data_IF_817171611147
#
_entry.id   IF_817171611147
#
_cell.length_a   1.000
_cell.length_b   1.000
_cell.length_c   1.000
_cell.angle_alpha   90.00
_cell.angle_beta   90.00
_cell.angle_gamma   90.00
#
_symmetry.space_group_name_H-M   'P 1'
#
loop_
_entity.id
_entity.type
_entity.pdbx_description
1 polymer ?
#
# COMPACT_ATOMS: atom_id res chain seq x y z
N UNK A 1 5.19 -26.59 79.23
CA UNK A 1 4.62 -25.39 78.26
C UNK A 1 5.66 -26.00 77.12
N UNK A 2 5.29 -26.41 75.71
CA UNK A 2 6.47 -26.19 74.36
C UNK A 2 5.85 -25.43 73.54
N UNK A 3 6.71 -24.91 73.49
CA UNK A 3 6.74 -23.43 72.55
C UNK A 3 6.89 -24.43 71.03
N UNK A 4 5.71 -24.01 70.36
CA UNK A 4 6.19 -24.55 68.85
C UNK A 4 6.60 -23.25 67.89
N UNK A 5 7.78 -23.25 67.45
CA UNK A 5 8.31 -22.50 66.21
C UNK A 5 7.54 -22.77 65.11
N UNK A 6 7.04 -21.95 64.84
CA UNK A 6 6.14 -21.70 63.25
C UNK A 6 7.30 -21.50 62.55
N UNK A 7 7.95 -22.10 61.65
CA UNK A 7 8.80 -21.42 60.50
C UNK A 7 8.29 -21.04 59.11
N UNK A 8 8.24 -19.63 59.21
CA UNK A 8 7.34 -19.47 57.48
C UNK A 8 8.55 -18.75 56.79
N UNK A 9 7.77 -20.04 56.11
CA UNK A 9 8.69 -20.13 54.58
C UNK A 9 8.38 -18.74 53.65
N UNK A 10 9.22 -17.51 53.53
CA UNK A 10 8.79 -16.61 52.79
C UNK A 10 9.48 -16.89 50.78
N UNK A 11 8.31 -17.55 50.01
CA UNK A 11 8.67 -17.99 48.82
C UNK A 11 8.75 -16.29 48.01
N UNK A 12 10.16 -16.06 47.74
CA UNK A 12 10.16 -14.61 47.13
C UNK A 12 9.83 -15.20 45.35
N UNK A 13 8.31 -15.40 44.87
CA UNK A 13 8.68 -15.26 43.37
C UNK A 13 9.11 -13.75 43.05
N UNK A 14 10.27 -14.17 42.39
CA UNK A 14 11.14 -13.40 41.47
C UNK A 14 10.26 -13.01 39.95
N UNK A 15 9.78 -12.26 39.65
CA UNK A 15 8.98 -12.18 38.67
C UNK A 15 9.99 -11.42 37.47
N UNK A 16 10.20 -12.18 36.88
CA UNK A 16 11.25 -11.57 35.68
C UNK A 16 9.97 -10.57 34.94
N UNK A 17 10.30 -9.69 35.27
CA UNK A 17 9.45 -8.65 34.15
C UNK A 17 10.08 -8.77 32.67
N UNK A 18 9.68 -9.52 31.51
CA UNK A 18 9.81 -9.45 30.27
C UNK A 18 9.51 -8.22 29.99
N UNK A 19 9.96 -7.04 29.70
CA UNK A 19 9.81 -6.12 29.18
C UNK A 19 9.93 -6.25 27.74
N UNK A 20 9.14 -6.87 26.90
CA UNK A 20 8.53 -6.73 25.43
C UNK A 20 8.76 -4.95 25.84
N UNK A 21 10.50 -4.92 24.79
CA UNK A 21 10.56 -3.61 23.69
C UNK A 21 9.29 -3.80 22.82
N UNK A 22 7.80 -2.85 22.97
CA UNK A 22 7.24 -3.03 22.05
C UNK A 22 8.27 -1.63 21.17
N UNK A 23 8.83 -1.97 20.34
CA UNK A 23 9.54 -1.07 18.95
C UNK A 23 7.77 -0.44 18.79
N UNK A 24 8.11 0.97 18.54
CA UNK A 24 7.06 1.96 18.70
C UNK A 24 7.05 1.72 16.56
N UNK A 25 5.56 1.09 16.35
CA UNK A 25 5.81 1.16 14.95
C UNK A 25 5.73 2.37 14.06
N UNK A 26 6.43 2.58 13.37
CA UNK A 26 6.83 3.42 13.02
C UNK A 26 5.70 4.12 12.05
N UNK A 27 5.38 5.11 11.96
CA UNK A 27 4.31 6.20 11.70
C UNK A 27 3.95 5.92 10.15
N UNK A 28 5.22 6.20 9.34
CA UNK A 28 5.26 6.41 8.19
C UNK A 28 6.23 5.06 7.92
N UNK A 29 5.55 4.07 6.94
CA UNK A 29 6.70 3.00 6.40
C UNK A 29 7.10 3.65 4.86
N UNK A 30 8.03 2.96 4.54
CA UNK A 30 8.70 3.72 3.07
C UNK A 30 8.72 2.52 2.79
N UNK A 31 7.94 1.85 1.14
CA UNK A 31 8.33 0.48 -0.01
C UNK A 31 8.58 0.81 -1.00
N UNK A 32 9.00 -0.07 -1.97
CA UNK A 32 8.35 0.08 -3.44
C UNK A 32 7.98 -0.21 -3.61
N UNK A 33 7.49 -0.25 -5.37
CA UNK A 33 6.30 -1.33 -6.14
C UNK A 33 7.28 -2.66 -6.94
N UNK A 34 7.58 -3.70 -6.51
CA UNK A 34 8.32 -4.55 -7.46
C UNK A 34 7.78 -4.94 -8.54
N UNK A 35 6.95 -4.55 -9.14
CA UNK A 35 6.85 -3.86 -10.84
C UNK A 35 7.82 -2.97 -11.06
N UNK A 36 8.00 -1.92 -10.61
CA UNK A 36 8.65 -0.51 -11.01
C UNK A 36 10.06 -1.32 -10.49
N UNK A 37 10.58 -1.84 -9.86
CA UNK A 37 11.74 -2.18 -9.43
C UNK A 37 12.11 -3.49 -10.26
N UNK A 38 11.80 -3.77 -11.12
CA UNK A 38 11.26 -5.15 -12.19
C UNK A 38 11.33 -6.69 -11.78
N UNK A 39 10.59 -6.39 -10.61
CA UNK A 39 10.31 -7.88 -9.89
C UNK A 39 9.43 -8.18 -9.38
N UNK A 40 8.55 -8.03 -10.49
CA UNK A 40 7.42 -8.51 -10.01
C UNK A 40 6.88 -9.91 -9.94
N UNK A 41 6.68 -9.89 -8.57
CA UNK A 41 6.72 -11.57 -8.01
C UNK A 41 7.47 -12.20 -8.14
N UNK A 42 8.77 -11.80 -8.28
CA UNK A 42 9.98 -12.60 -7.83
C UNK A 42 10.94 -12.50 -6.36
N UNK A 43 11.36 -13.60 -5.99
CA UNK A 43 12.18 -13.67 -4.80
C UNK A 43 12.87 -12.61 -4.41
N UNK A 44 13.33 -12.50 -5.18
CA UNK A 44 14.55 -11.18 -5.32
C UNK A 44 14.23 -10.13 -4.72
N UNK A 45 13.06 -9.88 -5.06
CA UNK A 45 12.01 -8.43 -4.49
C UNK A 45 12.40 -7.67 -3.40
N UNK A 46 12.29 -9.02 -2.06
CA UNK A 46 12.66 -8.65 -0.90
C UNK A 46 14.48 -8.31 -0.43
N UNK A 47 14.97 -9.01 -1.22
CA UNK A 47 16.27 -9.02 -1.07
C UNK A 47 17.19 -7.62 -1.34
N UNK A 48 16.18 -7.02 -2.96
CA UNK A 48 16.31 -5.58 -3.58
C UNK A 48 15.82 -4.63 -2.12
N UNK A 49 14.55 -4.58 -1.82
CA UNK A 49 13.97 -3.55 -1.26
C UNK A 49 14.78 -3.86 -0.16
N UNK A 50 15.47 -4.72 0.75
CA UNK A 50 16.07 -4.41 1.68
C UNK A 50 17.62 -3.84 1.23
N UNK A 51 18.39 -4.15 0.59
CA UNK A 51 19.70 -3.54 -0.22
C UNK A 51 19.24 -1.81 -0.36
N UNK A 52 17.59 -1.59 -0.87
CA UNK A 52 17.07 -0.21 -0.98
C UNK A 52 17.23 0.22 0.23
N UNK A 53 17.10 -0.28 1.39
CA UNK A 53 16.49 0.23 2.63
C UNK A 53 15.27 0.12 2.73
N UNK A 54 14.08 -0.32 2.21
CA UNK A 54 13.12 -0.13 2.43
C UNK A 54 12.99 -0.88 3.42
N UNK A 55 11.20 -0.35 4.25
CA UNK A 55 10.45 -1.10 5.83
C UNK A 55 10.05 -2.25 4.89
N UNK A 56 9.71 -2.53 3.47
CA UNK A 56 8.89 -3.37 2.81
C UNK A 56 8.56 -2.54 1.43
N UNK A 57 7.64 -3.43 0.67
CA UNK A 57 7.23 -3.62 -0.42
C UNK A 57 6.15 -3.30 -1.06
N UNK A 58 5.21 -3.27 -2.23
CA UNK A 58 4.04 -3.39 -2.35
C UNK A 58 4.15 -4.53 -3.51
N UNK A 59 3.21 -5.70 -3.13
CA UNK A 59 3.67 -6.33 -4.14
C UNK A 59 2.59 -6.71 -5.01
N UNK A 60 2.98 -6.99 -6.76
CA UNK A 60 2.11 -7.09 -7.75
C UNK A 60 1.05 -9.00 -7.85
N UNK A 61 0.26 -8.66 -8.19
CA UNK A 61 -0.35 -9.74 -7.81
C UNK A 61 -0.02 -10.53 -9.96
N UNK A 62 1.08 -10.09 -10.62
CA UNK A 62 1.23 -10.70 -11.07
C UNK A 62 0.28 -10.62 -12.81
N UNK A 63 0.58 -10.55 -13.97
CA UNK A 63 0.54 -10.30 -15.45
C UNK A 63 -0.99 -10.20 -14.85
N UNK A 64 -1.84 -9.67 -15.36
CA UNK A 64 -3.54 -10.09 -15.99
C UNK A 64 -3.58 -10.47 -17.74
N UNK A 65 -3.16 -8.61 -18.64
CA UNK A 65 -3.15 -9.15 -19.82
C UNK A 65 -4.80 -9.44 -20.04
N UNK A 66 -4.92 -9.98 -20.96
CA UNK A 66 -6.80 -10.32 -21.48
C UNK A 66 -6.74 -11.99 -20.64
N UNK A 67 -6.43 -12.62 -19.76
CA UNK A 67 -6.71 -14.05 -18.81
C UNK A 67 -7.21 -12.81 -18.12
N UNK A 68 -8.85 -14.47 -17.47
CA UNK A 68 -9.48 -14.38 -16.34
C UNK A 68 -8.99 -14.49 -14.77
N UNK A 69 -7.53 -14.57 -15.03
CA UNK A 69 -6.91 -14.88 -13.77
C UNK A 69 -5.44 -14.22 -13.46
N UNK A 70 -5.03 -13.85 -12.50
CA UNK A 70 -3.49 -13.25 -12.63
C UNK A 70 -2.53 -14.23 -13.01
N UNK A 71 -1.33 -14.04 -13.12
CA UNK A 71 -0.73 -14.60 -13.04
C UNK A 71 0.53 -14.80 -11.52
N UNK A 72 -0.61 -15.31 -10.64
CA UNK A 72 -0.54 -14.87 -9.24
C UNK A 72 0.49 -16.40 -8.63
N UNK A 73 1.74 -16.58 -8.39
CA UNK A 73 2.53 -17.65 -7.67
C UNK A 73 2.19 -17.40 -6.52
N UNK A 74 1.88 -17.04 -5.62
CA UNK A 74 0.94 -17.54 -4.50
C UNK A 74 0.40 -18.20 -3.96
N UNK A 75 -0.62 -18.23 -5.23
CA UNK A 75 -1.38 -19.27 -5.66
C UNK A 75 -1.20 -20.54 -4.70
N UNK A 76 -0.02 -20.62 -4.98
CA UNK A 76 0.97 -22.49 -5.02
C UNK A 76 1.46 -22.49 -3.83
N UNK A 77 0.91 -23.08 -2.57
CA UNK A 77 1.38 -23.55 -1.55
C UNK A 77 2.84 -23.49 -0.87
N UNK A 78 4.09 -24.08 -1.74
CA UNK A 78 5.37 -24.10 -1.56
C UNK A 78 5.46 -22.26 -2.19
N UNK A 79 4.70 -21.84 -3.58
CA UNK A 79 5.46 -20.78 -3.15
C UNK A 79 4.96 -19.16 -2.40
N UNK A 80 3.74 -19.38 -1.81
CA UNK A 80 3.08 -18.55 -0.61
C UNK A 80 3.88 -19.02 0.47
N UNK A 81 4.73 -19.85 0.75
CA UNK A 81 5.76 -20.39 2.00
C UNK A 81 6.84 -20.04 2.09
N UNK A 82 7.76 -20.07 0.70
CA UNK A 82 8.71 -19.40 0.69
C UNK A 82 9.16 -18.09 0.40
N UNK A 83 7.92 -17.56 -0.04
CA UNK A 83 7.78 -15.90 -0.71
C UNK A 83 7.75 -15.58 1.55
N UNK A 84 6.62 -16.44 2.15
CA UNK A 84 6.69 -15.59 3.23
C UNK A 84 7.68 -15.76 3.79
N UNK A 85 8.27 -17.02 3.78
CA UNK A 85 10.13 -17.27 4.53
C UNK A 85 11.01 -16.27 4.58
N UNK A 86 11.38 -16.03 2.68
CA UNK A 86 11.70 -14.91 2.30
C UNK A 86 11.52 -13.50 3.10
N UNK A 87 10.48 -13.07 3.05
CA UNK A 87 10.20 -11.99 3.56
C UNK A 87 10.58 -11.60 5.45
N UNK A 88 10.14 -12.90 5.83
CA UNK A 88 10.53 -12.62 7.31
C UNK A 88 11.96 -12.65 7.40
N UNK A 89 12.70 -13.79 6.47
CA UNK A 89 13.90 -13.69 6.62
C UNK A 89 14.91 -12.32 6.45
N UNK A 90 14.20 -11.36 5.77
CA UNK A 90 14.99 -10.00 5.33
C UNK A 90 14.36 -9.00 5.90
N UNK A 91 13.02 -9.40 7.18
CA UNK A 91 12.78 -8.16 7.77
C UNK A 91 11.73 -6.95 7.36
N UNK A 92 11.76 -7.69 5.61
CA UNK A 92 10.97 -7.10 5.02
C UNK A 92 9.40 -6.96 4.69
N UNK A 93 8.70 -6.17 4.95
CA UNK A 93 7.12 -6.41 5.39
C UNK A 93 6.60 -6.21 3.60
N UNK A 94 5.37 -6.62 2.99
CA UNK A 94 4.67 -6.86 2.32
C UNK A 94 3.38 -5.59 2.49
N UNK A 95 3.55 -4.28 2.34
CA UNK A 95 2.45 -3.48 2.99
C UNK A 95 1.42 -3.36 2.42
N UNK A 96 1.55 -3.55 0.82
CA UNK A 96 -0.20 -3.23 -0.23
C UNK A 96 0.17 -4.97 -1.34
N UNK A 97 -0.87 -5.12 -1.65
CA UNK A 97 -0.91 -6.02 -2.31
C UNK A 97 -1.37 -5.35 -3.96
N UNK A 98 -0.79 -5.12 -4.91
CA UNK A 98 -1.26 -4.54 -6.29
C UNK A 98 -1.97 -5.21 -7.12
N UNK A 99 -3.23 -5.01 -7.38
CA UNK A 99 -4.03 -5.19 -8.82
C UNK A 99 -3.38 -4.74 -10.31
N UNK A 100 -2.17 -4.58 -10.74
CA UNK A 100 -1.46 -3.40 -11.18
C UNK A 100 -2.16 -3.69 -13.03
N UNK A 101 -2.97 -5.46 -13.12
CA UNK A 101 -3.14 -5.67 -14.37
C UNK A 101 -4.58 -4.43 -15.01
N UNK A 102 -4.95 -4.14 -13.70
CA UNK A 102 -6.41 -2.45 -13.84
C UNK A 102 -5.67 -1.30 -14.53
N UNK A 103 -4.57 -1.52 -14.56
CA UNK A 103 -4.53 -0.13 -15.45
C UNK A 103 -4.47 -0.05 -16.97
N UNK A 104 -4.32 -1.50 -17.16
CA UNK A 104 -4.70 -1.64 -18.68
C UNK A 104 -6.05 -2.85 -18.81
N UNK A 105 -6.71 -2.98 -17.51
CA UNK A 105 -7.78 -4.15 -18.31
C UNK A 105 -8.76 -2.96 -16.97
N UNK A 106 -10.32 -3.18 -17.68
CA UNK A 106 -11.50 -2.06 -17.53
C UNK A 106 -11.89 -3.38 -15.99
N UNK A 107 -12.14 -2.35 -15.15
CA UNK A 107 -12.48 -3.25 -13.98
C UNK A 107 -13.73 -3.21 -14.16
N UNK A 108 -14.71 -2.47 -14.62
CA UNK A 108 -16.19 -2.44 -14.83
C UNK A 108 -16.71 -3.48 -15.90
N UNK A 109 -15.68 -3.90 -16.89
CA UNK A 109 -15.98 -4.64 -18.02
C UNK A 109 -15.03 -6.31 -17.79
N UNK A 110 -14.88 -6.79 -16.86
CA UNK A 110 -13.92 -7.66 -16.40
C UNK A 110 -15.09 -8.54 -15.48
N UNK A 111 -14.91 -9.57 -16.31
CA UNK A 111 -16.36 -10.80 -15.83
C UNK A 111 -15.80 -11.29 -14.39
N UNK A 112 -14.52 -11.61 -14.95
CA UNK A 112 -14.00 -12.56 -13.33
C UNK A 112 -13.44 -11.64 -12.47
N UNK A 113 -13.77 -10.57 -12.16
CA UNK A 113 -13.80 -9.15 -11.14
C UNK A 113 -14.00 -9.54 -9.86
N UNK A 114 -14.90 -10.85 -9.43
CA UNK A 114 -14.99 -11.05 -8.15
C UNK A 114 -14.30 -11.90 -8.15
N UNK A 115 -13.64 -13.21 -8.41
CA UNK A 115 -12.34 -14.03 -8.87
C UNK A 115 -10.84 -13.24 -8.78
N UNK A 116 -10.74 -12.26 -9.56
CA UNK A 116 -9.75 -11.39 -9.02
C UNK A 116 -9.76 -10.61 -8.06
N UNK A 117 -10.64 -10.31 -7.00
CA UNK A 117 -10.79 -9.72 -5.98
C UNK A 117 -10.58 -10.50 -5.08
N UNK A 118 -11.07 -12.03 -5.15
CA UNK A 118 -11.19 -13.17 -3.70
C UNK A 118 -9.31 -13.63 -3.87
N UNK A 119 -8.91 -13.86 -5.06
CA UNK A 119 -7.41 -13.66 -5.22
C UNK A 119 -6.42 -13.18 -4.85
N UNK A 120 -6.98 -11.76 -4.96
CA UNK A 120 -6.11 -10.32 -4.26
C UNK A 120 -6.21 -10.27 -2.55
N UNK A 121 -7.18 -11.01 -2.17
CA UNK A 121 -7.38 -10.98 -0.79
C UNK A 121 -7.00 -12.04 -0.07
N UNK A 122 -6.97 -12.94 -0.65
CA UNK A 122 -6.44 -14.54 -0.36
C UNK A 122 -4.82 -14.31 0.17
N UNK A 123 -4.51 -13.67 -1.06
CA UNK A 123 -2.86 -13.26 -1.45
C UNK A 123 -2.16 -12.49 0.19
N UNK A 124 -3.12 -11.47 0.11
CA UNK A 124 -2.87 -10.42 1.25
C UNK A 124 -2.68 -10.97 2.59
N UNK A 125 -3.98 -11.87 2.59
CA UNK A 125 -3.83 -12.95 4.13
C UNK A 125 -2.63 -13.78 4.23
N UNK A 126 -2.10 -14.15 3.06
CA UNK A 126 -0.87 -14.87 2.81
C UNK A 126 -0.16 -14.14 3.20
N UNK A 127 0.10 -12.97 2.52
CA UNK A 127 1.27 -11.94 2.98
C UNK A 127 1.08 -11.31 4.04
N UNK A 128 0.53 -11.67 4.60
CA UNK A 128 -0.01 -10.74 5.68
C UNK A 128 -0.19 -9.05 5.38
N UNK A 129 -0.48 -8.47 4.65
CA UNK A 129 -0.60 -7.22 4.30
C UNK A 129 -2.67 -6.79 4.46
N UNK A 130 -2.49 -5.49 4.58
CA UNK A 130 -4.00 -5.49 5.09
C UNK A 130 -4.40 -4.37 3.80
N UNK A 131 -3.66 -3.92 2.73
CA UNK A 131 -4.07 -2.68 2.03
C UNK A 131 -4.06 -3.70 0.43
N UNK A 132 -4.61 -3.53 -0.03
CA UNK A 132 -4.58 -3.63 -1.56
C UNK A 132 -4.44 -2.69 -2.32
N UNK A 133 -4.28 -2.49 -3.74
CA UNK A 133 -3.88 -1.44 -4.52
C UNK A 133 -4.81 -1.74 -5.98
N UNK A 134 -5.90 -1.03 -6.24
CA UNK A 134 -6.69 -1.43 -7.33
C UNK A 134 -6.77 0.00 -7.95
N UNK A 135 -5.89 0.32 -9.25
CA UNK A 135 -6.04 1.52 -10.67
C UNK A 135 -7.32 1.10 -11.19
N UNK A 136 -7.98 2.21 -11.26
CA UNK A 136 -9.46 2.72 -12.27
C UNK A 136 -9.04 2.70 -13.88
N UNK A 137 -7.30 3.02 -14.11
CA UNK A 137 -7.14 3.76 -15.21
C UNK A 137 -7.99 2.84 -16.51
N UNK A 138 -7.83 1.52 -16.59
CA UNK A 138 -8.17 0.91 -17.65
C UNK A 138 -9.48 0.97 -18.18
N UNK A 139 -10.57 1.45 -17.11
CA UNK A 139 -11.68 1.85 -17.24
C UNK A 139 -11.83 2.73 -17.96
N UNK A 140 -11.11 3.87 -18.87
CA UNK A 140 -11.17 5.04 -19.39
C UNK A 140 -11.04 6.09 -18.55
N UNK A 141 -11.39 6.98 -19.18
CA UNK A 141 -11.91 8.55 -18.50
C UNK A 141 -13.39 8.38 -18.10
N UNK A 142 -14.25 8.24 -18.90
CA UNK A 142 -15.90 8.56 -19.03
C UNK A 142 -16.58 7.70 -17.59
N UNK A 143 -15.97 7.33 -16.69
CA UNK A 143 -16.83 6.57 -15.56
C UNK A 143 -16.48 7.77 -14.73
N UNK A 144 -15.95 8.62 -15.05
CA UNK A 144 -15.72 9.88 -13.78
C UNK A 144 -16.98 10.94 -13.88
N UNK A 145 -17.97 10.50 -15.16
CA UNK A 145 -19.47 11.41 -15.33
C UNK A 145 -20.60 10.16 -14.79
N UNK A 146 -21.42 10.65 -14.35
CA UNK A 146 -22.80 9.71 -14.03
C UNK A 146 -23.19 8.74 -14.78
N UNK A 147 -22.78 8.16 -15.67
CA UNK A 147 -23.09 7.17 -16.89
C UNK A 147 -23.14 5.71 -16.09
N UNK A 148 -23.41 4.99 -17.50
CA UNK A 148 -23.93 3.10 -16.91
C UNK A 148 -22.76 2.73 -16.47
N UNK A 149 -21.48 3.33 -16.61
CA UNK A 149 -19.82 2.70 -16.09
C UNK A 149 -19.56 3.13 -15.12
N UNK A 150 -19.60 3.99 -14.66
CA UNK A 150 -19.49 4.31 -12.97
C UNK A 150 -20.64 3.76 -12.14
N UNK A 151 -21.98 3.74 -12.45
CA UNK A 151 -22.45 2.38 -11.74
C UNK A 151 -21.97 1.12 -11.27
N UNK A 152 -21.96 0.25 -12.77
CA UNK A 152 -20.76 -1.24 -12.45
C UNK A 152 -19.82 -0.51 -11.22
N UNK A 153 -19.06 0.77 -11.80
CA UNK A 153 -17.69 0.22 -10.72
C UNK A 153 -18.25 0.86 -9.38
N UNK A 154 -19.42 1.21 -9.29
CA UNK A 154 -19.44 1.80 -7.64
C UNK A 154 -20.32 0.61 -7.34
N UNK A 155 -21.36 -0.43 -8.17
CA UNK A 155 -21.61 -1.61 -7.32
C UNK A 155 -20.46 -2.56 -7.56
N UNK A 156 -19.54 -2.94 -8.01
CA UNK A 156 -18.46 -3.48 -7.81
C UNK A 156 -17.48 -3.82 -6.84
N UNK A 157 -17.30 -1.97 -6.80
CA UNK A 157 -16.14 -1.57 -5.70
C UNK A 157 -17.15 -1.61 -3.61
N UNK A 158 -18.53 -1.59 -3.94
CA UNK A 158 -19.28 -1.74 -2.91
C UNK A 158 -18.77 -3.21 -2.33
N UNK A 159 -19.13 -4.36 -3.41
CA UNK A 159 -19.05 -6.02 -3.32
C UNK A 159 -17.71 -6.42 -2.97
N UNK A 160 -16.68 -5.22 -3.73
CA UNK A 160 -15.31 -5.73 -2.85
C UNK A 160 -15.07 -5.43 -1.80
N UNK A 161 -15.42 -4.14 -1.61
CA UNK A 161 -15.28 -3.36 -0.27
C UNK A 161 -15.57 -4.59 0.88
N UNK A 162 -17.09 -5.05 0.63
CA UNK A 162 -17.64 -5.85 1.90
C UNK A 162 -16.77 -7.20 2.21
N UNK A 163 -16.29 -7.72 0.59
CA UNK A 163 -15.50 -8.97 0.89
C UNK A 163 -13.86 -8.58 1.77
N UNK A 164 -13.68 -7.13 1.46
CA UNK A 164 -11.88 -6.40 2.05
C UNK A 164 -12.70 -6.51 3.65
N UNK A 165 -13.63 -5.86 4.16
CA UNK A 165 -14.19 -5.65 5.02
C UNK A 165 -14.41 -7.22 6.38
N UNK A 166 -14.60 -7.38 5.83
CA UNK A 166 -15.52 -8.94 6.24
C UNK A 166 -14.32 -9.92 6.78
N UNK A 167 -12.65 -9.40 5.73
CA UNK A 167 -11.46 -10.10 6.25
C UNK A 167 -10.69 -9.20 7.44
N UNK A 168 -10.87 -7.90 7.48
CA UNK A 168 -9.82 -6.38 8.20
C UNK A 168 -9.22 -5.97 7.31
N UNK A 169 -9.65 -6.34 6.27
CA UNK A 169 -8.82 -5.55 5.06
C UNK A 169 -9.31 -4.45 4.36
N UNK A 170 -8.73 -3.48 3.48
CA UNK A 170 -9.24 -2.49 2.48
C UNK A 170 -8.01 -2.70 1.12
N UNK A 171 -9.25 -2.40 0.32
CA UNK A 171 -9.15 -1.67 -0.86
C UNK A 171 -8.94 -0.59 -1.43
N UNK A 172 -7.93 0.02 -1.66
CA UNK A 172 -7.59 1.53 -1.92
C UNK A 172 -7.33 1.54 -3.66
N UNK A 173 -8.75 2.12 -3.91
CA UNK A 173 -8.95 2.64 -5.27
C UNK A 173 -8.08 4.06 -5.75
N UNK A 174 -7.33 3.91 -6.77
CA UNK A 174 -6.78 4.97 -7.61
C UNK A 174 -7.51 5.40 -8.82
N UNK A 175 -7.73 6.90 -8.48
CA UNK A 175 -8.36 7.54 -9.37
C UNK A 175 -8.19 8.76 -9.89
N UNK A 176 -8.30 9.05 -11.37
CA UNK A 176 -8.28 10.50 -11.79
C UNK A 176 -8.94 11.95 -10.94
N UNK A 177 -9.81 11.78 -10.17
CA UNK A 177 -11.05 12.30 -8.99
C UNK A 177 -10.31 13.50 -8.02
N UNK A 178 -10.71 14.40 -7.79
CA UNK A 178 -9.77 15.82 -7.16
C UNK A 178 -11.02 15.01 -5.77
N UNK A 179 -10.22 15.56 -4.65
CA UNK A 179 -10.51 15.16 -3.06
C UNK A 179 -12.08 14.92 -2.85
N UNK A 180 -12.94 16.25 -3.29
CA UNK A 180 -14.23 16.05 -3.08
C UNK A 180 -15.06 15.34 -3.92
N UNK A 181 -14.37 14.89 -5.37
CA UNK A 181 -15.41 14.06 -5.83
C UNK A 181 -14.90 12.36 -5.47
N UNK A 182 -13.79 11.71 -5.01
CA UNK A 182 -13.71 11.10 -4.22
C UNK A 182 -14.44 10.77 -3.09
N UNK A 183 -14.09 12.11 -2.09
CA UNK A 183 -15.50 11.91 -0.96
C UNK A 183 -16.72 11.07 -1.55
N UNK A 184 -17.24 12.02 -2.17
CA UNK A 184 -18.85 11.82 -3.11
C UNK A 184 -18.50 10.33 -3.57
N UNK A 185 -17.65 9.44 -4.53
CA UNK A 185 -16.72 8.15 -4.56
C UNK A 185 -17.26 7.16 -3.68
N UNK A 186 -16.80 7.39 -2.80
CA UNK A 186 -16.39 6.55 -1.15
C UNK A 186 -17.95 6.73 -0.68
N UNK A 187 -18.79 7.41 -0.69
CA UNK A 187 -20.20 7.82 -0.51
C UNK A 187 -21.02 6.85 -1.42
N UNK A 188 -21.05 6.97 -2.67
CA UNK A 188 -21.78 6.23 -3.34
C UNK A 188 -21.58 4.28 -3.24
N UNK A 189 -20.44 4.60 -2.96
CA UNK A 189 -19.55 3.08 -2.97
C UNK A 189 -20.40 2.58 -1.68
N UNK A 190 -20.34 3.03 -0.28
CA UNK A 190 -21.06 2.90 0.70
C UNK A 190 -20.47 1.65 1.54
N UNK A 191 -18.91 1.65 1.51
CA UNK A 191 -18.76 0.34 2.17
C UNK A 191 -16.59 0.69 2.52
N UNK A 192 -17.30 0.72 3.95
CA UNK A 192 -15.99 0.53 4.91
C UNK A 192 -14.34 -0.45 4.55
N UNK A 193 -14.70 -1.06 3.58
CA UNK A 193 -13.32 -1.78 2.92
C UNK A 193 -12.87 -1.04 1.92
N UNK A 194 -13.96 0.29 0.75
CA UNK A 194 -13.20 1.11 0.01
C UNK A 194 -12.59 2.15 0.89
N UNK A 195 -11.24 2.54 0.28
CA UNK A 195 -10.27 4.05 0.46
C UNK A 195 -10.29 4.51 -0.61
N UNK A 196 -8.94 5.67 -0.26
CA UNK A 196 -8.54 6.17 -1.74
C UNK A 196 -6.77 5.57 -1.65
N UNK A 197 -6.47 5.05 -2.26
CA UNK A 197 -4.74 4.83 -2.73
C UNK A 197 -4.29 6.11 -3.31
N UNK A 198 -3.93 6.72 -2.39
CA UNK A 198 -3.70 8.41 -2.81
C UNK A 198 -2.17 8.33 -4.26
N UNK A 199 -2.04 8.87 -5.13
CA UNK A 199 -1.50 9.08 -6.19
C UNK A 199 -0.84 10.62 -6.42
N UNK A 200 0.43 11.20 -5.93
CA UNK A 200 1.02 12.18 -5.95
C UNK A 200 1.07 12.71 -7.51
N UNK A 201 1.40 11.66 -8.39
CA UNK A 201 1.18 12.11 -9.90
C UNK A 201 0.02 12.28 -10.16
N UNK A 202 -0.84 11.73 -9.60
CA UNK A 202 -2.25 12.28 -10.87
C UNK A 202 -2.75 13.57 -10.06
N UNK A 203 -1.91 14.34 -8.81
CA UNK A 203 -2.54 15.31 -8.72
C UNK A 203 -1.57 16.51 -8.89
N UNK A 204 -0.53 16.08 -9.49
CA UNK A 204 0.51 17.13 -10.40
C UNK A 204 0.12 17.13 -11.74
N UNK A 205 -0.41 16.23 -12.39
CA UNK A 205 -0.90 16.24 -13.54
C UNK A 205 -2.21 16.94 -13.91
N UNK A 206 -3.23 16.78 -12.96
CA UNK A 206 -4.42 17.89 -12.77
C UNK A 206 -4.28 18.67 -12.24
N UNK A 207 -2.78 19.27 -12.03
CA UNK A 207 -2.40 20.55 -11.71
C UNK A 207 -2.78 21.28 -10.15
N UNK A 208 -3.12 20.19 -9.13
CA UNK A 208 -3.49 20.19 -8.11
C UNK A 208 -2.56 19.91 -7.13
N UNK A 209 -3.02 20.99 -6.29
CA UNK A 209 -2.00 20.97 -4.60
C UNK A 209 -2.22 19.79 -3.99
N UNK A 210 -0.86 19.37 -3.75
CA UNK A 210 -1.53 17.87 -2.69
C UNK A 210 -1.43 17.85 -1.19
N UNK A 211 -1.04 18.94 -0.80
CA UNK A 211 -1.42 19.76 0.40
C UNK A 211 -2.63 19.80 0.96
N UNK A 212 -3.60 20.37 0.16
CA UNK A 212 -4.84 21.12 0.00
C UNK A 212 -5.95 19.47 -0.29
N UNK A 213 -5.64 18.58 -1.52
CA UNK A 213 -6.11 17.96 -1.70
C UNK A 213 -6.53 16.78 -0.66
N UNK A 214 -5.13 15.67 0.08
CA UNK A 214 -4.85 15.65 1.39
C UNK A 214 -6.10 16.05 2.45
N UNK A 215 -5.67 17.47 2.82
CA UNK A 215 -6.80 17.87 4.04
C UNK A 215 -8.25 18.03 3.16
N UNK A 216 -8.35 17.68 1.98
CA UNK A 216 -10.16 17.97 1.84
C UNK A 216 -10.13 16.22 1.88
N UNK A 217 -9.61 15.73 1.36
CA UNK A 217 -9.73 14.06 1.48
C UNK A 217 -9.97 13.64 2.93
N UNK A 218 -8.82 14.04 4.20
CA UNK A 218 -9.00 13.50 5.23
C UNK A 218 -8.30 12.30 5.27
N UNK A 219 -7.84 11.94 6.98
CA UNK A 219 -6.71 10.91 7.10
C UNK A 219 -7.96 9.55 6.85
N UNK A 220 -8.86 9.65 7.56
CA UNK A 220 -9.89 8.12 6.86
C UNK A 220 -10.03 7.84 5.66
N UNK A 221 -10.19 8.09 4.65
CA UNK A 221 -10.17 8.39 3.22
C UNK A 221 -8.97 7.61 2.97
N UNK A 222 -8.05 7.82 3.01
CA UNK A 222 -6.54 7.26 2.57
C UNK A 222 -6.11 5.85 3.36
N UNK A 223 -5.73 5.45 2.58
CA UNK A 223 -5.40 3.67 2.79
C UNK A 223 -3.55 3.50 2.67
N UNK A 224 -3.36 4.19 1.70
CA UNK A 224 -1.92 4.24 1.35
C UNK A 224 -1.41 5.32 0.29
N UNK A 225 0.12 5.39 -0.08
CA UNK A 225 0.24 6.62 -0.64
C UNK A 225 1.24 5.65 -1.54
N UNK A 226 1.09 6.29 -2.89
CA UNK A 226 2.18 6.41 -4.34
C UNK A 226 2.68 7.64 -4.01
N UNK A 227 4.21 7.64 -3.67
CA UNK A 227 4.98 9.08 -3.95
C UNK A 227 5.36 8.80 -4.86
N UNK A 228 4.71 9.76 -5.78
CA UNK A 228 5.35 9.21 -7.42
C UNK A 228 5.41 10.82 -8.40
N UNK A 229 5.85 11.06 -9.42
CA UNK A 229 5.57 11.82 -10.77
C UNK A 229 5.92 10.81 -11.48
N UNK A 230 5.73 11.38 -12.82
CA UNK A 230 6.50 11.20 -14.10
C UNK A 230 7.93 10.97 -14.04
N UNK A 231 8.39 10.15 -14.75
CA UNK A 231 9.85 9.93 -14.85
C UNK A 231 10.55 11.18 -15.35
N UNK A 232 11.75 12.09 -14.88
CA UNK A 232 11.93 13.12 -14.94
C UNK A 232 13.01 13.18 -13.88
N UNK A 233 13.36 13.62 -12.86
CA UNK A 233 13.81 13.70 -11.67
C UNK A 233 13.70 12.98 -11.02
N UNK A 234 14.44 12.85 -9.81
CA UNK A 234 14.18 12.09 -8.22
C UNK A 234 12.95 13.16 -7.82
N UNK A 235 12.52 12.56 -6.55
CA UNK A 235 11.23 13.23 -5.63
C UNK A 235 12.19 14.15 -4.94
N UNK A 236 13.59 14.02 -5.23
CA UNK A 236 13.90 15.37 -4.11
C UNK A 236 14.29 17.11 -4.74
N UNK A 237 14.61 16.42 -6.26
CA UNK A 237 14.70 17.27 -6.91
C UNK A 237 13.28 17.77 -8.47
N UNK A 238 12.09 17.29 -7.61
CA UNK A 238 10.78 17.48 -8.32
C UNK A 238 10.48 18.91 -7.74
N UNK A 239 10.64 20.00 -8.45
CA UNK A 239 9.77 20.99 -7.58
C UNK A 239 8.80 21.35 -8.10
N UNK A 240 7.83 20.51 -8.62
CA UNK A 240 6.19 20.24 -8.53
C UNK A 240 5.50 19.49 -6.89
N UNK A 241 6.19 18.71 -6.28
CA UNK A 241 6.27 18.11 -5.50
C UNK A 241 7.34 18.68 -3.80
N UNK A 242 5.83 19.50 -3.09
CA UNK A 242 6.60 20.15 -1.82
C UNK A 242 6.48 19.18 -0.65
N UNK A 243 7.37 17.95 -0.54
CA UNK A 243 7.36 16.63 0.66
C UNK A 243 7.44 17.41 1.50
N UNK A 244 8.46 18.57 1.90
CA UNK A 244 8.00 19.01 3.50
C UNK A 244 6.78 19.34 4.02
N UNK A 245 5.88 20.04 3.35
CA UNK A 245 4.76 20.83 3.26
C UNK A 245 3.80 19.51 3.19
N UNK A 246 3.99 18.79 2.30
CA UNK A 246 3.05 16.99 2.42
C UNK A 246 3.05 16.36 3.92
N UNK A 247 4.60 16.28 4.61
CA UNK A 247 4.82 15.38 5.63
C UNK A 247 3.94 16.48 6.53
N UNK A 248 4.04 17.85 6.82
CA UNK A 248 3.44 18.67 7.51
C UNK A 248 1.87 18.31 7.59
N UNK A 249 1.43 17.97 6.58
CA UNK A 249 -0.12 18.27 6.65
C UNK A 249 -0.65 16.75 6.86
N UNK A 250 0.11 15.75 6.28
CA UNK A 250 -0.24 14.50 6.79
C UNK A 250 -0.17 14.13 8.79
N UNK A 251 0.95 14.79 9.23
CA UNK A 251 0.77 15.06 10.25
C UNK A 251 -0.12 15.73 11.25
N UNK A 252 -0.54 16.60 10.56
CA UNK A 252 -1.84 17.40 11.29
C UNK A 252 -3.03 16.47 11.02
N UNK A 253 -2.96 15.80 9.90
CA UNK A 253 -3.63 14.98 9.65
C UNK A 253 -4.31 13.82 10.99
N UNK A 254 -2.88 13.18 11.72
CA UNK A 254 -2.68 12.73 12.26
C UNK A 254 -3.13 10.88 11.08
N UNK A 255 -2.61 10.59 10.20
CA UNK A 255 -2.23 10.04 9.29
C UNK A 255 -1.18 9.00 9.42
N UNK A 256 -1.21 7.95 8.90
CA UNK A 256 -0.19 6.93 9.17
C UNK A 256 -0.21 5.31 8.26
N UNK A 257 1.08 5.17 7.57
CA UNK A 257 0.57 4.32 6.72
C UNK A 257 1.53 3.85 5.94
N UNK A 258 1.52 3.38 4.78
CA UNK A 258 2.78 3.38 3.62
C UNK A 258 2.68 4.17 2.47
N UNK A 259 3.83 4.67 2.53
CA UNK A 259 4.31 5.33 1.24
C UNK A 259 5.07 4.32 0.33
N UNK A 260 5.00 3.86 -0.84
CA UNK A 260 5.78 3.23 -1.87
C UNK A 260 6.41 4.79 -3.25
N UNK A 261 7.36 4.17 -3.31
CA UNK A 261 7.80 4.92 -4.25
C UNK A 261 7.55 3.74 -5.77
N UNK A 262 7.11 5.05 -6.62
CA UNK A 262 6.43 4.50 -8.16
C UNK A 262 6.91 5.62 -8.96
N UNK A 263 7.65 5.07 -10.39
CA UNK A 263 8.18 6.01 -11.27
C UNK A 263 9.28 7.57 -10.44
N UNK A 264 9.25 8.23 -10.69
CA UNK A 264 10.19 9.58 -10.58
C UNK A 264 11.53 9.10 -10.49
N UNK A 265 12.20 8.37 -12.11
CA UNK A 265 13.29 7.94 -12.61
C UNK A 265 14.05 9.22 -13.02
N UNK A 266 15.36 9.17 -12.76
CA UNK A 266 16.09 9.90 -13.49
C UNK A 266 16.58 9.81 -15.38
N UNK A 267 15.81 10.15 -16.08
CA UNK A 267 16.05 9.87 -17.29
C UNK A 267 17.06 9.67 -18.10
N UNK A 268 18.00 10.45 -17.68
CA UNK A 268 19.55 10.57 -18.17
C UNK A 268 19.77 8.90 -17.84
N UNK A 269 19.51 8.30 -16.44
CA UNK A 269 20.06 6.70 -16.51
C UNK A 269 18.61 5.82 -16.12
N UNK A 270 17.65 5.78 -16.58
CA UNK A 270 16.12 5.27 -16.37
C UNK A 270 16.74 3.80 -15.80
N UNK A 271 17.27 3.36 -16.37
CA UNK A 271 17.45 1.79 -16.32
C UNK A 271 17.63 1.23 -15.24
N UNK A 272 18.63 2.48 -14.35
CA UNK A 272 19.27 1.99 -13.35
C UNK A 272 18.34 1.91 -12.18
N UNK A 273 17.97 1.03 -11.92
CA UNK A 273 16.72 0.60 -11.11
C UNK A 273 17.42 0.70 -9.52
N UNK A 274 18.74 0.37 -9.28
CA UNK A 274 19.16 0.64 -7.70
C UNK A 274 19.52 2.43 -7.25
N UNK A 275 20.03 3.01 -7.99
CA UNK A 275 20.47 4.00 -8.18
C UNK A 275 18.71 4.86 -7.99
N UNK A 276 17.77 4.78 -8.89
CA UNK A 276 16.86 5.57 -9.23
C UNK A 276 15.69 5.44 -7.51
N UNK A 277 15.69 4.20 -6.77
CA UNK A 277 14.81 3.77 -6.12
C UNK A 277 15.44 3.97 -4.89
N UNK A 278 16.38 3.72 -4.88
CA UNK A 278 17.28 4.17 -3.69
C UNK A 278 17.53 5.55 -3.06
N UNK A 279 17.77 6.44 -4.39
CA UNK A 279 17.71 7.61 -3.83
C UNK A 279 16.65 8.28 -3.49
N UNK A 280 15.17 7.78 -4.45
CA UNK A 280 13.98 8.35 -3.67
C UNK A 280 13.57 7.74 -2.61
N UNK A 281 13.65 6.14 -1.91
CA UNK A 281 13.73 5.47 -1.08
C UNK A 281 14.55 6.60 -0.33
N UNK A 282 15.99 6.81 0.20
CA UNK A 282 16.65 8.02 1.14
C UNK A 282 15.94 8.57 1.52
N UNK A 283 15.29 9.42 0.38
CA UNK A 283 14.76 11.11 0.47
C UNK A 283 13.36 11.06 1.27
N UNK A 284 12.30 9.73 0.89
CA UNK A 284 11.67 9.66 1.42
C UNK A 284 12.05 9.22 3.15
N UNK A 285 12.34 8.63 3.58
CA UNK A 285 13.19 8.32 4.65
C UNK A 285 13.83 9.45 5.47
N UNK A 286 14.62 10.19 5.04
CA UNK A 286 15.03 11.82 5.47
C UNK A 286 14.05 12.70 5.55
N UNK A 287 12.47 12.25 4.73
CA UNK A 287 11.52 13.45 5.17
C UNK A 287 10.10 13.10 6.01
N UNK A 288 10.38 11.39 6.26
CA UNK A 288 9.05 11.41 7.10
C UNK A 288 9.26 10.51 8.57
N UNK A 289 10.70 9.67 8.47
CA UNK A 289 11.26 8.75 9.52
C UNK A 289 12.34 10.12 10.78
N UNK A 290 12.80 10.89 10.08
CA UNK A 290 13.82 11.78 11.23
C UNK A 290 13.04 12.40 11.57
#
# INVERSE_FOLDING_TARGET
MKFNKVLCITLLFGGLLLSEVMMAQKRYQIGVCDWMVLKRQKLGEFKLARELGCDGLEMDMGGLGKRDSFDNKIRQPEMARLFRHTADSLEIKVGAVAMSGFYGQSFAAKQSWKWLVEDCLNTMQTMQAKVAFLPLGGCGKDWTEKNAIRKEIVFRLHEAGEMAAKRGMVIGVDTPLDAKENKKLLKEIDSPGIKIFYKFQTAVENKRDISKDLRKLGADNICGIHASNTDGVWLRHDKAINMPEIKATLDKLGWSGWLFVERSRDVTDVRNVKRNYGENVKYLMEVFQN
#
